data_IF_677697241514
#
_entry.id   IF_677697241514
#
_cell.length_a   1.000
_cell.length_b   1.000
_cell.length_c   1.000
_cell.angle_alpha   90.00
_cell.angle_beta   90.00
_cell.angle_gamma   90.00
#
_symmetry.space_group_name_H-M   'P 1'
#
loop_
_entity.id
_entity.type
_entity.pdbx_description
1 polymer ?
#
# COMPACT_ATOMS: atom_id res chain seq x y z
N UNK A 1 -5.65 -14.85 -12.09
CA UNK A 1 -6.00 -16.31 -10.86
C UNK A 1 -7.42 -15.88 -10.85
N UNK A 2 -7.79 -16.78 -9.99
CA UNK A 2 -9.07 -16.84 -9.05
C UNK A 2 -9.21 -17.02 -7.34
N UNK A 3 -10.03 -16.38 -7.07
CA UNK A 3 -9.88 -16.98 -5.62
C UNK A 3 -11.69 -17.04 -4.96
N UNK A 4 -12.21 -17.99 -4.66
CA UNK A 4 -13.27 -17.97 -3.90
C UNK A 4 -13.38 -18.37 -2.37
N UNK A 5 -13.80 -17.41 -1.68
CA UNK A 5 -13.75 -17.49 -0.37
C UNK A 5 -15.60 -17.29 0.54
N UNK A 6 -16.05 -18.24 0.64
CA UNK A 6 -17.45 -18.54 0.98
C UNK A 6 -18.38 -17.95 0.27
N UNK A 7 -19.33 -16.67 -0.31
CA UNK A 7 -20.14 -16.53 -1.25
C UNK A 7 -19.29 -15.30 -2.24
N UNK A 8 -18.33 -15.12 -1.56
CA UNK A 8 -17.01 -13.76 -2.12
C UNK A 8 -15.90 -14.30 -3.27
N UNK A 9 -16.33 -14.08 -4.65
CA UNK A 9 -15.66 -14.20 -5.51
C UNK A 9 -14.58 -13.36 -6.48
N UNK A 10 -13.22 -13.60 -6.19
CA UNK A 10 -12.59 -12.50 -6.94
C UNK A 10 -11.42 -13.37 -7.75
N UNK A 11 -11.79 -12.38 -9.04
CA UNK A 11 -10.88 -12.73 -10.60
C UNK A 11 -9.92 -11.92 -10.48
N UNK A 12 -8.14 -12.34 -10.56
CA UNK A 12 -7.33 -11.14 -11.40
C UNK A 12 -7.13 -11.39 -12.98
N UNK A 13 -7.06 -10.42 -13.31
CA UNK A 13 -7.15 -10.43 -14.42
C UNK A 13 -5.09 -11.03 -14.76
N UNK A 14 -4.48 -11.49 -15.56
CA UNK A 14 -3.07 -11.21 -15.86
C UNK A 14 -2.48 -10.16 -16.50
N UNK A 15 -1.38 -9.85 -15.58
CA UNK A 15 -0.70 -8.65 -15.91
C UNK A 15 0.83 -8.80 -15.68
N UNK A 16 1.54 -8.10 -15.82
CA UNK A 16 3.12 -7.63 -15.66
C UNK A 16 3.50 -6.53 -14.69
N UNK A 17 4.29 -6.76 -14.43
CA UNK A 17 5.10 -5.99 -13.11
C UNK A 17 6.72 -5.88 -13.60
N UNK A 18 7.23 -4.86 -13.20
CA UNK A 18 8.81 -4.42 -13.47
C UNK A 18 9.37 -4.60 -12.23
N UNK A 19 10.82 -4.74 -12.54
CA UNK A 19 11.45 -4.28 -11.07
C UNK A 19 11.67 -2.85 -10.75
N UNK A 20 12.25 -2.43 -9.86
CA UNK A 20 12.26 -0.52 -8.95
C UNK A 20 10.19 -0.34 -9.23
N UNK A 21 9.30 -1.18 -9.30
CA UNK A 21 8.17 -0.62 -9.79
C UNK A 21 6.77 -0.34 -8.52
N UNK A 22 6.49 0.48 -8.02
CA UNK A 22 5.11 0.62 -7.47
C UNK A 22 4.12 0.54 -7.72
N UNK A 23 2.92 -0.66 -7.26
CA UNK A 23 1.99 -0.74 -8.09
C UNK A 23 1.19 -0.24 -7.02
N UNK A 24 -0.46 0.81 -7.02
CA UNK A 24 -0.90 0.68 -5.96
C UNK A 24 -2.19 -0.02 -6.25
N UNK A 25 -3.03 -0.58 -5.24
CA UNK A 25 -4.08 -1.10 -5.38
C UNK A 25 -5.01 -0.50 -4.81
N UNK A 26 -5.89 -0.19 -5.78
CA UNK A 26 -7.37 1.00 -5.31
C UNK A 26 -8.79 0.02 -5.75
N UNK A 27 -9.50 0.56 -5.07
CA UNK A 27 -10.70 -0.61 -4.70
C UNK A 27 -11.60 0.30 -3.07
N UNK A 28 -12.91 -0.46 -3.36
CA UNK A 28 -13.61 -0.36 -2.10
C UNK A 28 -13.33 -1.19 -1.07
N UNK A 29 -13.83 -0.96 0.14
CA UNK A 29 -13.70 -2.46 0.97
C UNK A 29 -14.06 -3.48 0.96
N UNK A 30 -14.26 -4.64 1.00
CA UNK A 30 -14.62 -6.13 0.39
C UNK A 30 -14.43 -6.53 -0.79
N UNK A 31 -13.63 -5.63 -1.54
CA UNK A 31 -13.39 -5.76 -3.26
C UNK A 31 -12.18 -7.03 -3.31
N UNK A 32 -11.03 -7.53 -2.04
CA UNK A 32 -10.77 -8.20 -2.24
C UNK A 32 -9.00 -7.99 -2.38
N UNK A 33 -8.76 -7.16 -1.78
CA UNK A 33 -7.58 -6.13 -1.82
C UNK A 33 -6.28 -6.93 -0.97
N UNK A 34 -6.58 -7.33 0.29
CA UNK A 34 -5.81 -8.20 1.28
C UNK A 34 -5.93 -9.26 0.92
N UNK A 35 -6.97 -9.57 0.13
CA UNK A 35 -6.97 -11.66 -0.82
C UNK A 35 -6.18 -11.71 -1.68
N UNK A 36 -5.65 -10.33 -2.51
CA UNK A 36 -4.55 -10.78 -3.23
C UNK A 36 -3.07 -10.42 -2.96
N UNK A 37 -2.67 -9.43 -1.79
CA UNK A 37 -1.96 -9.57 -1.37
C UNK A 37 -1.38 -11.26 -0.42
N UNK A 38 -2.36 -11.91 0.31
CA UNK A 38 -2.10 -12.95 0.63
C UNK A 38 -1.85 -13.81 -0.25
N UNK A 39 -2.21 -14.03 -1.55
CA UNK A 39 -1.95 -14.67 -2.67
C UNK A 39 -0.73 -14.02 -3.47
N UNK A 40 -0.81 -13.27 -3.17
CA UNK A 40 1.20 -12.83 -3.44
C UNK A 40 2.02 -13.29 -2.78
N UNK A 41 1.60 -13.40 -1.73
CA UNK A 41 2.55 -13.71 -0.24
C UNK A 41 2.68 -15.20 -0.09
N UNK A 42 2.02 -16.05 -1.23
CA UNK A 42 1.98 -17.38 -1.04
C UNK A 42 1.07 -17.92 0.06
N UNK A 43 0.28 -17.31 1.38
CA UNK A 43 -0.15 -17.58 2.60
C UNK A 43 -1.45 -18.05 1.94
N UNK A 44 -2.05 -17.41 0.88
CA UNK A 44 -2.99 -18.21 0.23
C UNK A 44 -2.97 -19.06 -1.14
N UNK A 45 -3.62 -20.01 -1.43
CA UNK A 45 -3.81 -20.62 -2.55
C UNK A 45 -4.29 -20.45 -3.76
N UNK A 46 -4.49 -19.93 -5.01
CA UNK A 46 -5.78 -19.42 -5.82
C UNK A 46 -6.23 -21.09 -6.04
N UNK A 47 -7.15 -20.81 -6.39
CA UNK A 47 -9.09 -22.03 -6.62
C UNK A 47 -7.82 -22.92 -7.76
N UNK A 48 -7.50 -22.22 -9.05
CA UNK A 48 -7.10 -22.77 -9.65
C UNK A 48 -5.57 -22.91 -9.72
N UNK A 49 -5.09 -23.03 -9.12
CA UNK A 49 -3.62 -23.79 -8.48
C UNK A 49 -2.27 -22.91 -9.25
N UNK A 50 -2.53 -21.93 -10.10
CA UNK A 50 -1.64 -20.99 -10.03
C UNK A 50 -0.54 -20.48 -8.85
N UNK A 51 0.04 -20.82 -9.20
CA UNK A 51 1.60 -19.88 -8.35
C UNK A 51 1.88 -18.70 -8.59
N UNK A 52 1.80 -17.95 -8.46
CA UNK A 52 3.00 -16.36 -8.35
C UNK A 52 4.38 -17.16 -8.22
N UNK A 53 5.27 -16.71 -8.88
CA UNK A 53 6.32 -16.97 -9.18
C UNK A 53 7.49 -17.16 -7.93
N UNK A 54 8.69 -18.08 -7.71
CA UNK A 54 9.33 -17.90 -6.88
C UNK A 54 10.07 -16.83 -6.50
N UNK A 55 9.71 -15.99 -5.94
CA UNK A 55 10.15 -14.31 -5.51
C UNK A 55 9.64 -14.31 -3.84
N UNK A 56 10.95 -13.75 -3.12
CA UNK A 56 10.87 -13.57 -1.85
C UNK A 56 9.75 -12.28 -1.52
N UNK A 57 8.98 -12.61 -0.55
CA UNK A 57 7.79 -11.57 -0.14
C UNK A 57 7.47 -11.20 1.46
N UNK A 58 7.83 -9.70 1.32
CA UNK A 58 8.01 -9.19 2.75
C UNK A 58 6.58 -8.92 2.77
N UNK A 59 6.02 -8.32 4.06
CA UNK A 59 4.72 -8.09 3.72
C UNK A 59 4.34 -6.95 5.23
N UNK A 60 3.39 -5.99 5.08
CA UNK A 60 3.22 -5.26 6.14
C UNK A 60 1.50 -5.45 6.17
N UNK A 61 0.67 -6.35 7.48
CA UNK A 61 -0.66 -6.19 7.23
C UNK A 61 -1.05 -5.29 7.57
N UNK A 62 -2.83 -5.05 6.89
CA UNK A 62 -3.94 -4.08 7.31
C UNK A 62 -3.54 -4.18 9.09
N UNK A 63 -3.69 -4.94 9.61
CA UNK A 63 -4.00 -5.11 11.04
C UNK A 63 -2.81 -5.56 11.93
N UNK A 64 -2.20 -4.87 11.96
CA UNK A 64 -0.99 -4.81 13.21
C UNK A 64 -1.48 -4.73 15.16
N UNK A 65 -0.58 -5.99 15.45
CA UNK A 65 -1.25 -6.28 16.96
C UNK A 65 0.39 -6.50 17.37
N UNK A 66 0.45 -5.65 19.02
CA UNK A 66 2.23 -5.73 19.67
C UNK A 66 1.76 -7.03 20.21
N UNK A 67 2.39 -8.09 19.68
CA UNK A 67 2.17 -9.61 19.96
C UNK A 67 3.86 -9.64 20.53
N UNK A 68 4.84 -8.62 20.32
CA UNK A 68 6.31 -9.39 21.11
C UNK A 68 6.65 -8.16 22.26
N UNK A 69 7.03 -9.68 23.11
CA UNK A 69 7.83 -8.74 24.65
C UNK A 69 8.98 -8.35 24.41
N UNK A 70 9.07 -7.19 24.82
CA UNK A 70 10.22 -6.97 24.36
C UNK A 70 10.40 -5.25 23.91
N UNK A 71 12.00 -4.82 23.65
CA UNK A 71 11.57 -3.28 23.63
C UNK A 71 11.70 -3.42 21.73
N UNK A 72 11.54 -2.02 20.63
CA UNK A 72 11.92 -1.92 19.59
C UNK A 72 13.20 -2.21 19.12
N UNK A 73 13.79 -2.14 19.98
CA UNK A 73 15.18 -2.46 19.59
C UNK A 73 15.77 -3.37 19.49
N UNK A 74 14.84 -4.65 20.60
CA UNK A 74 14.81 -6.22 20.66
C UNK A 74 14.03 -6.24 19.56
N UNK A 75 13.14 -6.11 18.81
CA UNK A 75 12.47 -6.51 17.58
C UNK A 75 13.34 -6.45 16.42
N UNK A 76 13.92 -5.54 16.60
CA UNK A 76 14.62 -5.09 15.19
C UNK A 76 15.69 -6.04 15.21
N UNK A 77 16.74 -6.12 16.36
CA UNK A 77 18.05 -6.90 16.04
C UNK A 77 17.47 -8.06 16.19
N UNK A 78 16.04 -9.21 16.38
CA UNK A 78 15.87 -10.19 16.08
C UNK A 78 15.71 -10.42 15.19
N UNK A 79 15.09 -9.20 14.00
CA UNK A 79 13.93 -9.78 12.86
C UNK A 79 15.23 -9.02 11.87
N UNK A 80 15.30 -8.46 11.43
CA UNK A 80 15.90 -7.04 10.53
C UNK A 80 17.70 -6.44 10.73
N UNK A 81 17.98 -6.94 11.47
CA UNK A 81 19.37 -6.69 12.28
C UNK A 81 20.55 -6.64 11.11
N UNK A 82 20.66 -6.97 10.11
CA UNK A 82 21.60 -6.91 8.66
C UNK A 82 21.04 -4.90 8.56
N UNK A 83 20.21 -5.28 8.00
CA UNK A 83 19.37 -4.18 7.06
C UNK A 83 19.22 -3.03 8.69
N UNK A 84 19.25 -3.64 9.78
CA UNK A 84 18.83 -1.99 11.08
C UNK A 84 20.27 -1.35 11.09
N UNK A 85 21.41 -2.20 10.94
CA UNK A 85 23.09 -1.81 10.91
C UNK A 85 22.93 -1.58 9.73
N UNK A 86 23.21 -1.22 8.64
CA UNK A 86 23.23 -0.56 7.60
C UNK A 86 22.66 0.90 7.23
N UNK A 87 24.25 2.15 7.58
CA UNK A 87 23.67 3.31 7.09
C UNK A 87 22.82 3.86 6.52
N UNK A 88 22.91 3.23 5.32
CA UNK A 88 21.97 3.89 4.57
C UNK A 88 20.18 3.69 4.74
N UNK A 89 20.47 2.39 4.94
CA UNK A 89 19.04 2.04 6.28
C UNK A 89 18.60 2.62 7.34
N UNK A 90 19.51 3.34 8.21
CA UNK A 90 18.89 3.94 8.99
C UNK A 90 18.94 5.79 8.48
N UNK A 91 19.49 5.97 7.85
CA UNK A 91 19.26 7.40 6.53
C UNK A 91 17.92 7.75 6.20
N UNK A 92 17.59 6.63 5.16
CA UNK A 92 16.63 6.57 4.42
C UNK A 92 15.02 6.08 4.99
N UNK A 93 15.29 5.18 5.79
CA UNK A 93 14.34 4.55 6.60
C UNK A 93 14.04 5.15 8.08
N UNK A 94 14.68 4.68 9.20
CA UNK A 94 14.97 4.97 10.54
C UNK A 94 14.66 6.21 10.66
N UNK A 95 15.62 7.26 10.63
CA UNK A 95 15.71 8.46 11.23
C UNK A 95 14.30 9.42 10.47
N UNK A 96 13.98 9.12 9.18
CA UNK A 96 12.72 9.81 8.60
C UNK A 96 11.66 9.46 9.89
N UNK A 97 11.68 8.06 9.80
CA UNK A 97 10.23 7.87 10.72
C UNK A 97 10.69 8.16 12.27
N UNK A 98 11.30 8.78 12.27
CA UNK A 98 11.80 8.84 13.88
C UNK A 98 11.89 7.88 14.48
N UNK A 99 12.73 6.79 14.49
CA UNK A 99 12.59 5.61 14.88
C UNK A 99 13.62 5.81 16.39
N UNK A 100 14.33 6.51 16.13
CA UNK A 100 15.12 7.08 17.49
C UNK A 100 14.65 7.20 18.61
N UNK A 101 13.19 8.14 18.25
CA UNK A 101 12.25 8.31 19.92
C UNK A 101 11.67 6.98 20.35
N UNK A 102 11.41 5.55 19.37
CA UNK A 102 11.02 4.74 19.84
C UNK A 102 11.49 3.71 20.57
N UNK A 103 13.04 3.43 19.95
CA UNK A 103 14.00 2.47 19.95
C UNK A 103 13.94 1.56 21.25
N UNK A 104 13.71 2.45 22.60
CA UNK A 104 14.08 1.97 23.81
C UNK A 104 12.87 1.69 24.49
N UNK A 105 11.80 2.16 23.80
CA UNK A 105 9.99 1.60 24.47
C UNK A 105 9.70 0.74 23.77
N UNK A 106 8.85 -0.38 24.98
CA UNK A 106 8.06 -1.35 25.11
C UNK A 106 7.24 -1.97 23.49
N UNK A 107 7.61 -2.80 22.91
CA UNK A 107 6.74 -2.84 21.75
C UNK A 107 4.55 -2.70 22.01
N UNK A 108 4.75 -3.25 23.10
CA UNK A 108 3.36 -3.21 23.62
C UNK A 108 2.74 -1.92 24.24
N UNK A 109 3.63 -1.18 24.39
CA UNK A 109 2.88 0.29 25.39
C UNK A 109 2.99 1.12 23.70
N UNK A 110 3.08 0.97 22.39
CA UNK A 110 3.60 1.47 21.44
C UNK A 110 1.91 2.25 21.00
N UNK A 111 1.59 3.72 21.18
CA UNK A 111 0.82 4.12 20.13
C UNK A 111 0.43 3.24 18.77
N UNK A 112 -0.81 3.71 17.87
CA UNK A 112 -1.37 2.81 16.98
C UNK A 112 -0.43 3.65 15.63
N UNK A 113 -0.31 4.70 15.99
CA UNK A 113 0.24 5.65 14.92
C UNK A 113 2.27 5.02 14.89
N UNK A 114 2.78 5.04 15.82
CA UNK A 114 3.92 4.42 16.56
C UNK A 114 4.07 2.92 16.43
N UNK A 115 3.23 2.11 16.29
CA UNK A 115 3.39 0.37 15.99
C UNK A 115 3.36 0.31 14.46
N UNK A 116 2.77 1.66 13.88
CA UNK A 116 2.40 1.54 12.28
C UNK A 116 3.87 2.09 11.69
N UNK A 117 4.39 3.03 12.08
CA UNK A 117 6.03 3.59 12.15
C UNK A 117 6.74 1.80 12.17
N UNK A 118 6.82 1.55 13.11
CA UNK A 118 7.63 -0.13 13.47
C UNK A 118 7.06 -1.30 12.68
N UNK A 119 5.88 -1.38 12.47
CA UNK A 119 5.78 -2.24 11.14
C UNK A 119 6.23 -1.71 9.78
N UNK A 120 6.09 -0.79 9.73
CA UNK A 120 6.78 0.01 8.54
C UNK A 120 8.16 -0.47 8.05
N UNK A 121 8.83 -0.48 9.06
CA UNK A 121 10.57 -0.46 9.16
C UNK A 121 10.87 -1.98 9.30
N UNK A 122 9.94 -3.00 9.68
CA UNK A 122 10.71 -4.32 9.70
C UNK A 122 10.37 -4.66 8.46
N UNK A 123 8.95 -4.27 7.46
CA UNK A 123 8.63 -4.89 6.48
C UNK A 123 9.71 -4.10 5.54
N UNK A 124 10.00 -2.95 5.53
CA UNK A 124 11.23 -2.61 4.35
C UNK A 124 12.78 -3.54 4.98
N UNK A 125 12.72 -3.50 6.42
CA UNK A 125 14.25 -4.49 6.84
C UNK A 125 14.34 -5.87 6.71
N UNK A 126 13.33 -6.40 6.49
CA UNK A 126 13.32 -7.60 5.84
C UNK A 126 13.97 -7.71 3.96
N UNK A 127 14.52 -8.74 4.18
CA UNK A 127 15.26 -8.77 2.46
C UNK A 127 13.77 -9.63 1.55
N UNK A 128 13.87 -8.89 0.65
CA UNK A 128 12.65 -9.44 -0.26
C UNK A 128 12.35 -9.25 -1.87
N UNK A 129 12.07 -9.65 -2.70
CA UNK A 129 12.05 -9.19 -3.88
C UNK A 129 10.91 -8.18 -3.98
N UNK A 130 9.22 -8.98 -3.64
CA UNK A 130 8.81 -8.02 -3.31
C UNK A 130 8.08 -7.77 -1.96
N UNK A 131 7.65 -6.45 -2.04
CA UNK A 131 6.82 -5.55 -0.59
C UNK A 131 5.65 -5.75 -0.87
N UNK A 132 4.72 -6.14 -0.26
CA UNK A 132 3.55 -6.04 -0.07
C UNK A 132 3.09 -5.16 1.19
N UNK A 133 2.45 -3.56 1.39
CA UNK A 133 2.21 -3.05 2.15
C UNK A 133 0.81 -2.52 2.44
N UNK A 134 -0.09 -3.22 3.11
CA UNK A 134 -1.63 -2.89 3.28
C UNK A 134 -1.77 -1.82 4.44
N UNK A 135 -2.34 -0.67 3.70
CA UNK A 135 -2.98 0.64 4.54
C UNK A 135 -1.46 0.69 5.17
N UNK A 136 -0.47 1.58 4.95
CA UNK A 136 0.86 2.23 5.26
C UNK A 136 -0.08 3.56 6.21
N UNK A 137 -1.06 4.17 5.75
CA UNK A 137 -1.60 5.53 6.14
C UNK A 137 -2.41 5.57 7.63
N UNK A 138 -2.69 4.24 7.68
CA UNK A 138 -3.75 3.98 9.12
C UNK A 138 -2.18 4.84 9.92
N UNK A 139 -3.61 5.24 10.85
CA UNK A 139 -2.96 5.66 12.40
C UNK A 139 -2.51 7.27 12.20
N UNK A 140 -1.74 7.45 11.02
CA UNK A 140 -0.55 8.19 11.09
C UNK A 140 -1.48 9.77 10.30
N UNK A 141 -0.81 10.93 10.96
CA UNK A 141 -1.82 11.80 10.68
C UNK A 141 -1.07 12.75 9.24
N UNK A 142 -1.02 13.80 8.79
CA UNK A 142 -1.09 14.36 7.74
C UNK A 142 0.74 14.41 7.52
N UNK A 143 1.16 14.93 8.17
CA UNK A 143 2.54 15.16 8.05
C UNK A 143 3.52 13.45 7.98
N UNK A 144 2.83 12.62 9.21
CA UNK A 144 3.20 11.35 8.93
C UNK A 144 3.26 10.57 7.48
N UNK A 145 1.80 10.61 6.97
CA UNK A 145 2.03 9.86 5.74
C UNK A 145 2.61 10.41 4.62
N UNK A 146 3.26 11.66 4.06
CA UNK A 146 3.77 12.36 3.53
C UNK A 146 5.21 12.18 3.58
N UNK A 147 5.93 11.94 5.44
CA UNK A 147 7.30 11.17 5.37
C UNK A 147 7.00 9.88 5.22
N UNK A 148 6.07 9.14 5.42
CA UNK A 148 6.05 7.29 5.00
C UNK A 148 6.07 7.42 3.40
N UNK A 149 5.48 7.96 2.72
CA UNK A 149 5.25 7.84 1.08
C UNK A 149 6.39 7.68 0.52
N UNK A 150 7.19 9.31 0.87
CA UNK A 150 8.48 9.51 0.46
C UNK A 150 9.78 8.39 0.64
N UNK A 151 9.76 8.04 2.11
CA UNK A 151 10.40 6.68 2.76
C UNK A 151 10.11 5.55 2.17
N UNK A 152 9.26 5.12 1.63
CA UNK A 152 8.41 3.96 1.15
C UNK A 152 8.94 4.40 -0.35
N UNK A 153 8.62 5.53 -1.05
CA UNK A 153 9.80 5.11 -2.70
C UNK A 153 11.15 5.15 -2.68
N UNK A 154 11.28 6.16 -1.87
CA UNK A 154 13.15 6.13 -1.95
C UNK A 154 13.25 4.96 -1.54
N UNK A 155 12.94 4.09 -0.51
CA UNK A 155 13.65 2.85 -0.11
C UNK A 155 13.30 1.66 -1.33
N UNK A 156 12.18 1.74 -1.96
CA UNK A 156 11.95 0.88 -3.31
C UNK A 156 12.73 1.27 -4.52
N UNK A 157 13.13 2.42 -4.71
CA UNK A 157 13.49 3.10 -6.00
C UNK A 157 15.29 2.30 -5.84
N UNK A 158 15.81 2.60 -5.04
CA UNK A 158 16.89 2.21 -3.96
C UNK A 158 17.65 1.31 -3.96
N UNK A 159 16.42 0.28 -3.55
CA UNK A 159 16.95 -1.45 -3.53
C UNK A 159 16.55 -1.94 -4.78
N UNK A 160 16.25 -0.84 -5.88
CA UNK A 160 15.59 -1.51 -6.76
C UNK A 160 14.77 -2.72 -6.86
N UNK A 161 13.83 -2.42 -5.99
CA UNK A 161 12.85 -4.06 -5.78
C UNK A 161 11.16 -3.47 -6.23
N UNK A 162 10.27 -4.40 -5.87
CA UNK A 162 8.73 -3.77 -6.74
C UNK A 162 8.05 -3.90 -5.04
N UNK A 163 7.23 -3.07 -5.45
CA UNK A 163 5.93 -3.11 -3.79
C UNK A 163 4.50 -3.31 -4.58
N UNK A 164 3.79 -3.29 -4.10
CA UNK A 164 1.92 -3.46 -3.94
C UNK A 164 2.35 -2.81 -2.92
N UNK A 165 1.23 -1.68 -2.77
CA UNK A 165 0.91 -1.05 -2.16
C UNK A 165 -0.65 -1.09 -2.12
N UNK A 166 -1.35 -1.29 -0.73
CA UNK A 166 -2.78 -1.06 -0.62
C UNK A 166 -3.50 0.66 0.20
N UNK A 167 -3.91 1.25 -0.20
CA UNK A 167 -3.75 2.70 -0.27
C UNK A 167 -4.81 3.19 -0.40
N UNK A 168 -5.89 3.88 0.81
CA UNK A 168 -7.26 4.75 0.36
C UNK A 168 -7.25 6.13 1.00
N UNK A 169 -5.81 6.87 1.24
CA UNK A 169 -5.56 7.77 1.11
C UNK A 169 -5.03 8.38 -0.53
N UNK A 170 -5.85 9.31 -0.87
CA UNK A 170 -5.32 9.58 -2.55
C UNK A 170 -4.47 10.20 -2.78
N UNK A 171 -3.86 11.01 -1.90
CA UNK A 171 -2.28 11.92 -2.05
C UNK A 171 -1.43 10.79 -1.94
N UNK A 172 -1.29 10.12 -0.29
CA UNK A 172 -0.37 9.26 -0.27
C UNK A 172 0.10 8.11 -2.07
N UNK A 173 -1.76 7.39 -2.10
CA UNK A 173 -1.46 6.29 -3.36
C UNK A 173 -0.55 7.24 -4.51
N UNK A 174 -0.89 8.28 -5.22
CA UNK A 174 -0.95 8.94 -6.27
C UNK A 174 0.32 9.63 -6.37
N UNK A 175 0.81 9.73 -4.82
CA UNK A 175 2.81 10.06 -5.14
C UNK A 175 3.40 9.29 -4.82
N UNK A 176 3.39 7.41 -4.04
CA UNK A 176 3.33 6.62 -4.34
C UNK A 176 3.69 5.86 -5.81
N UNK A 177 2.31 5.85 -6.16
CA UNK A 177 2.17 4.73 -7.40
C UNK A 177 3.27 5.38 -8.81
N UNK A 178 3.93 3.94 -9.60
CA UNK A 178 4.24 4.10 -10.91
C UNK A 178 2.73 3.61 -11.71
N UNK A 179 2.05 2.54 -11.59
CA UNK A 179 0.99 1.97 -11.96
C UNK A 179 -0.03 1.50 -11.08
N UNK A 180 -1.12 1.63 -11.37
CA UNK A 180 -2.34 1.07 -10.49
C UNK A 180 -3.41 -0.13 -11.54
N UNK A 181 -3.39 -0.67 -9.95
CA UNK A 181 -4.69 -1.63 -10.21
C UNK A 181 -6.11 -1.68 -9.87
N UNK A 182 -6.85 -1.36 -10.47
CA UNK A 182 -8.05 -1.31 -9.88
C UNK A 182 -8.68 -2.21 -9.64
N UNK A 183 -9.63 -2.29 -8.20
CA UNK A 183 -10.81 -3.28 -7.69
C UNK A 183 -12.07 -2.97 -8.04
N UNK A 184 -12.73 -3.68 -8.80
CA UNK A 184 -14.19 -3.20 -9.20
C UNK A 184 -15.12 -4.35 -9.13
N UNK A 185 -16.32 -4.05 -8.63
CA UNK A 185 -17.29 -5.22 -8.68
C UNK A 185 -17.97 -4.40 -7.39
N UNK A 186 -18.81 -5.45 -7.10
CA UNK A 186 -19.68 -5.48 -5.74
C UNK A 186 -19.11 -6.01 -3.99
N UNK A 187 -18.81 -4.87 -3.57
CA UNK A 187 -18.14 -5.72 -1.87
C UNK A 187 -18.91 -6.80 -1.32
N UNK A 188 -17.63 -7.80 -0.77
CA UNK A 188 -18.38 -8.97 -0.24
C UNK A 188 -19.40 -10.45 -1.37
N UNK A 189 -19.52 -9.63 -2.66
CA UNK A 189 -20.26 -10.39 -3.52
C UNK A 189 -19.45 -10.88 -4.53
N UNK A 190 -18.80 -10.25 -5.38
CA UNK A 190 -17.84 -10.74 -6.85
C UNK A 190 -16.71 -8.79 -6.88
N UNK A 191 -15.21 -9.35 -7.37
CA UNK A 191 -14.43 -8.89 -7.30
C UNK A 191 -13.83 -8.85 -8.60
N UNK A 192 -13.34 -8.06 -9.40
CA UNK A 192 -12.37 -8.15 -10.60
C UNK A 192 -10.89 -6.96 -10.21
N UNK A 193 -10.00 -7.60 -9.68
CA UNK A 193 -8.66 -7.33 -10.13
C UNK A 193 -8.33 -6.66 -11.59
N UNK A 194 -8.55 -5.58 -11.82
CA UNK A 194 -7.37 -5.49 -13.53
C UNK A 194 -6.18 -5.76 -13.39
N UNK A 195 -5.77 -5.67 -14.81
CA UNK A 195 -4.47 -5.65 -14.94
C UNK A 195 -3.39 -4.29 -14.69
N UNK A 196 -2.31 -4.71 -14.34
CA UNK A 196 -1.60 -2.86 -13.89
C UNK A 196 -1.83 -1.72 -15.41
N UNK A 197 -2.35 -0.86 -14.91
CA UNK A 197 -2.51 0.53 -15.80
C UNK A 197 -1.59 1.93 -15.02
N UNK A 198 -1.53 2.46 -16.27
CA UNK A 198 -0.52 3.92 -16.13
C UNK A 198 -1.76 4.34 -14.99
N UNK A 199 -0.75 5.34 -13.76
CA UNK A 199 -1.62 6.01 -13.06
C UNK A 199 -2.84 6.67 -13.60
N UNK A 200 -2.61 7.85 -14.49
CA UNK A 200 -4.24 8.40 -15.10
C UNK A 200 -5.19 7.49 -15.18
N UNK A 201 -4.78 6.31 -16.16
CA UNK A 201 -6.08 5.27 -16.27
C UNK A 201 -6.82 4.87 -15.44
N UNK A 202 -5.63 4.45 -14.61
CA UNK A 202 -6.00 3.59 -13.33
C UNK A 202 -7.04 4.52 -12.41
N UNK A 203 -6.62 5.62 -11.88
CA UNK A 203 -7.04 6.65 -10.93
C UNK A 203 -8.62 7.07 -12.10
N UNK A 204 -8.49 7.17 -13.07
CA UNK A 204 -9.78 7.59 -13.85
C UNK A 204 -10.84 6.68 -13.72
N UNK A 205 -10.44 5.70 -13.85
CA UNK A 205 -11.49 4.66 -13.65
C UNK A 205 -11.85 4.12 -12.93
N UNK A 206 -10.97 4.10 -11.64
CA UNK A 206 -11.20 4.36 -10.19
C UNK A 206 -12.61 5.09 -9.60
N UNK A 207 -12.33 6.33 -9.81
CA UNK A 207 -13.02 7.65 -9.37
C UNK A 207 -14.25 7.52 -10.29
N UNK A 208 -14.27 6.87 -11.31
CA UNK A 208 -15.82 6.98 -12.58
C UNK A 208 -16.73 5.94 -11.67
N UNK A 209 -15.99 4.76 -10.99
CA UNK A 209 -16.69 3.79 -10.05
C UNK A 209 -17.29 3.94 -9.09
N UNK A 210 -16.15 5.32 -8.44
CA UNK A 210 -17.29 5.53 -7.20
C UNK A 210 -17.81 7.19 -7.26
N UNK A 211 -18.58 7.16 -8.76
CA UNK A 211 -19.32 8.59 -9.12
C UNK A 211 -18.49 9.95 -8.95
N UNK A 212 -17.68 9.85 -7.97
CA UNK A 212 -16.59 10.94 -7.96
C UNK A 212 -16.02 11.89 -8.74
N UNK A 213 -15.54 12.86 -8.57
CA UNK A 213 -14.40 13.66 -9.18
C UNK A 213 -14.02 14.94 -8.39
N UNK A 214 -12.72 14.94 -8.62
CA UNK A 214 -11.58 15.93 -7.89
C UNK A 214 -10.97 16.90 -8.94
N UNK A 215 -11.33 18.16 -8.16
CA UNK A 215 -10.46 19.09 -8.72
C UNK A 215 -9.09 19.51 -7.94
N UNK A 216 -7.61 20.22 -8.73
CA UNK A 216 -6.84 20.67 -7.73
C UNK A 216 -7.17 22.03 -7.40
N UNK A 217 -7.04 22.32 -5.87
CA UNK A 217 -7.13 23.61 -5.39
C UNK A 217 -5.71 24.56 -6.19
N UNK A 218 -5.91 25.94 -6.23
CA UNK A 218 -5.50 26.61 -7.11
C UNK A 218 -3.93 27.13 -6.90
N UNK A 219 -4.10 27.05 -5.07
CA UNK A 219 -3.39 27.64 -4.21
C UNK A 219 -2.57 26.81 -3.84
N UNK A 220 -3.08 25.62 -3.03
CA UNK A 220 -2.47 24.48 -2.45
C UNK A 220 -1.88 23.26 -2.81
N UNK A 221 -2.50 23.29 -4.48
CA UNK A 221 -2.75 22.50 -5.69
C UNK A 221 -3.34 21.21 -4.32
N UNK A 222 -4.09 21.18 -3.13
CA UNK A 222 -4.34 19.63 -2.52
C UNK A 222 -5.32 19.78 -3.92
N UNK A 223 -5.55 18.25 -3.72
CA UNK A 223 -6.87 17.35 -4.38
C UNK A 223 -8.59 17.87 -3.53
N UNK A 224 -9.24 18.29 -4.18
CA UNK A 224 -10.70 18.54 -3.56
C UNK A 224 -11.94 17.69 -3.93
N UNK A 225 -12.62 17.26 -3.62
CA UNK A 225 -13.95 16.17 -4.06
C UNK A 225 -14.36 17.36 -4.22
N UNK A 226 -15.27 17.54 -5.35
CA UNK A 226 -16.20 18.29 -5.87
C UNK A 226 -17.42 17.25 -5.35
N UNK A 227 -18.46 18.58 -5.01
CA UNK A 227 -19.92 18.31 -5.08
C UNK A 227 -20.96 17.91 -6.16
N UNK A 228 -21.60 16.52 -5.44
CA UNK A 228 -22.38 15.94 -6.28
C UNK A 228 -23.13 16.99 -7.08
N UNK A 229 -23.56 16.96 -8.38
CA UNK A 229 -24.11 17.61 -9.08
C UNK A 229 -23.73 19.14 -9.83
N UNK A 230 -22.39 19.61 -9.38
CA UNK A 230 -22.16 20.46 -9.67
C UNK A 230 -21.83 20.54 -11.28
N UNK A 231 -21.71 22.12 -11.31
CA UNK A 231 -21.44 22.37 -13.46
C UNK A 231 -19.80 21.96 -13.79
N UNK A 232 -19.04 21.72 -12.61
CA UNK A 232 -17.77 21.30 -12.70
C UNK A 232 -17.87 19.78 -12.60
N UNK A 233 -18.38 19.15 -12.06
CA UNK A 233 -18.69 17.33 -12.41
C UNK A 233 -19.43 17.43 -13.71
N UNK A 234 -19.84 18.12 -14.27
CA UNK A 234 -20.53 17.81 -15.64
C UNK A 234 -19.26 17.85 -16.87
N UNK A 235 -18.42 19.24 -16.69
CA UNK A 235 -17.39 19.00 -17.61
C UNK A 235 -16.49 18.26 -17.57
N UNK A 236 -16.05 17.89 -16.18
CA UNK A 236 -15.04 16.60 -16.05
C UNK A 236 -15.24 14.98 -16.46
N UNK A 237 -16.56 15.15 -16.07
CA UNK A 237 -16.91 13.72 -16.86
C UNK A 237 -17.15 13.15 -17.93
N UNK A 238 -17.03 14.63 -18.92
CA UNK A 238 -17.27 14.67 -20.34
C UNK A 238 -15.75 15.15 -20.71
N UNK A 239 -15.13 15.52 -20.13
CA UNK A 239 -13.32 15.74 -20.35
C UNK A 239 -12.65 14.77 -19.85
N UNK A 240 -12.39 13.77 -20.25
CA UNK A 240 -11.48 13.26 -19.99
C UNK A 240 -10.15 13.60 -19.04
N UNK A 241 -9.62 13.28 -17.78
CA UNK A 241 -8.27 14.02 -16.79
C UNK A 241 -7.37 13.37 -17.65
#
# INVERSE_FOLDING_TARGET
MQKTMGDFRLRIQAGEFTDSEIIVMMGENGTGKTTFCRMLAGSLTPDNGKKVGEMSVSMKPQKISPKFTGTVRQLFFKKIRASFLLPQFQTDVCKPLRIDDLIDLEVQNLSGGELQRVAIVLALGQPADIYLIDEPSAYLDSEQRIICAKVIKRFILHAKKTAFIVEHDFIMATYLADRVIVFEGKPSVDAIATKPQSLLTGCNAFLKNLNVTFRRDPVSYRPRINKLDSQLVRIQFYHKI
#
